data_IF_453352988081
#
_entry.id   IF_453352988081
#
_cell.length_a   1.000
_cell.length_b   1.000
_cell.length_c   1.000
_cell.angle_alpha   90.00
_cell.angle_beta   90.00
_cell.angle_gamma   90.00
#
_symmetry.space_group_name_H-M   'P 1'
#
loop_
_entity.id
_entity.type
_entity.pdbx_description
1 polymer ?
#
# COMPACT_ATOMS: atom_id res chain seq x y z
N UNK A 1 13.75 -6.01 10.43
CA UNK A 1 15.30 -5.21 10.41
C UNK A 1 15.86 -4.83 9.04
N UNK A 2 15.72 -5.20 8.30
CA UNK A 2 16.06 -4.89 6.86
C UNK A 2 15.16 -3.77 6.63
N UNK A 3 13.32 -3.75 6.75
CA UNK A 3 12.69 -2.65 6.19
C UNK A 3 13.13 -1.00 7.41
N UNK A 4 13.34 -1.04 8.47
CA UNK A 4 13.59 -0.42 9.11
C UNK A 4 14.97 0.19 8.72
N UNK A 5 15.83 -0.34 8.57
CA UNK A 5 17.20 0.29 8.09
C UNK A 5 16.61 1.24 6.87
N UNK A 6 16.12 0.35 5.93
CA UNK A 6 16.40 1.24 4.78
C UNK A 6 15.06 2.10 4.95
N UNK A 7 14.21 2.20 5.48
CA UNK A 7 13.05 3.42 6.10
C UNK A 7 14.57 4.33 7.01
N UNK A 8 14.66 4.12 8.20
CA UNK A 8 16.06 4.90 8.80
C UNK A 8 16.91 5.74 7.54
N UNK A 9 17.81 5.12 6.65
CA UNK A 9 18.62 5.49 5.71
C UNK A 9 17.55 6.65 4.78
N UNK A 10 16.27 6.02 4.83
CA UNK A 10 15.91 7.45 3.95
C UNK A 10 15.30 8.75 4.13
N UNK A 11 14.95 8.40 5.69
CA UNK A 11 14.48 9.73 6.89
C UNK A 11 15.99 10.72 7.16
N UNK A 12 17.51 9.74 6.81
CA UNK A 12 18.28 10.66 7.66
C UNK A 12 18.67 10.09 8.83
N UNK A 13 18.12 8.98 9.45
CA UNK A 13 18.27 8.88 11.24
C UNK A 13 19.39 8.20 11.14
N UNK A 14 19.96 8.35 12.51
CA UNK A 14 21.54 7.11 12.30
C UNK A 14 21.05 5.66 12.40
N UNK A 15 22.12 5.04 11.61
CA UNK A 15 21.80 3.29 11.86
C UNK A 15 21.98 2.95 13.43
N UNK A 16 22.76 3.99 14.03
CA UNK A 16 22.59 2.88 15.55
C UNK A 16 21.77 3.66 16.72
N UNK A 17 20.92 4.68 15.57
CA UNK A 17 19.21 5.28 16.82
C UNK A 17 18.32 3.92 17.38
N UNK A 18 18.41 3.43 18.68
CA UNK A 18 17.66 2.81 19.24
C UNK A 18 16.16 3.57 18.88
N UNK A 19 15.05 2.91 18.29
CA UNK A 19 14.05 3.22 17.79
C UNK A 19 12.91 2.09 18.36
N UNK A 20 11.75 2.10 18.98
CA UNK A 20 10.86 1.34 19.16
C UNK A 20 9.78 1.65 18.17
N UNK A 21 9.15 0.95 17.47
CA UNK A 21 7.96 0.71 16.91
C UNK A 21 6.83 0.45 17.61
N UNK A 22 6.14 1.64 17.20
CA UNK A 22 4.24 1.66 18.12
C UNK A 22 3.49 1.18 17.37
N UNK A 23 2.64 0.38 17.45
CA UNK A 23 0.82 0.18 17.04
C UNK A 23 0.32 1.94 16.97
N UNK A 24 0.02 3.04 15.78
CA UNK A 24 -0.74 3.98 16.27
C UNK A 24 -2.24 3.97 15.92
N UNK A 25 -2.20 2.79 14.93
CA UNK A 25 -3.70 2.80 14.42
C UNK A 25 -4.24 1.35 13.75
N UNK A 26 -4.76 0.86 13.42
CA UNK A 26 -5.39 -0.39 12.88
C UNK A 26 -6.98 -0.07 12.42
N UNK A 27 -7.14 -0.95 11.34
CA UNK A 27 -8.70 -0.63 10.65
C UNK A 27 -8.65 -1.96 9.56
N UNK A 28 -9.84 -2.71 9.46
CA UNK A 28 -10.14 -3.54 8.48
C UNK A 28 -10.78 -2.69 7.59
N UNK A 29 -10.75 -2.83 5.79
CA UNK A 29 -11.28 -2.34 5.06
C UNK A 29 -11.94 -3.57 4.15
N UNK A 30 -13.29 -3.28 3.92
CA UNK A 30 -14.17 -4.24 3.29
C UNK A 30 -14.53 -3.41 2.03
N UNK A 31 -13.96 -3.99 0.77
CA UNK A 31 -14.54 -3.53 -0.77
C UNK A 31 -15.27 -4.23 -1.46
N UNK A 32 -16.64 -3.78 -1.92
CA UNK A 32 -17.05 -4.31 -2.89
C UNK A 32 -16.64 -4.41 -4.06
N UNK A 33 -17.82 -5.22 -5.22
CA UNK A 33 -17.48 -4.39 -6.40
C UNK A 33 -18.04 -3.22 -6.91
N UNK A 34 -17.16 -2.30 -7.56
CA UNK A 34 -17.31 -0.69 -7.40
C UNK A 34 -16.85 -0.14 -6.51
N UNK A 35 -16.63 -0.33 -5.24
CA UNK A 35 -15.39 0.50 -4.80
C UNK A 35 -14.27 0.90 -5.07
N UNK A 36 -13.67 2.11 -4.17
CA UNK A 36 -11.99 2.47 -4.83
C UNK A 36 -11.63 3.24 -3.21
N UNK A 37 -10.39 2.99 -3.19
CA UNK A 37 -9.69 3.82 -2.28
C UNK A 37 -9.27 4.86 -3.14
N UNK A 38 -9.08 6.60 -3.13
CA UNK A 38 -8.91 7.11 -3.64
C UNK A 38 -6.99 7.78 -3.16
N UNK A 39 -6.40 8.38 -3.96
CA UNK A 39 -5.34 8.73 -3.69
C UNK A 39 -5.21 9.63 -2.51
N UNK A 40 -4.18 8.65 -1.61
CA UNK A 40 -4.01 9.52 0.11
C UNK A 40 -2.79 9.15 0.74
N UNK A 41 -2.51 9.35 1.92
CA UNK A 41 -1.51 9.24 2.51
C UNK A 41 -1.99 9.03 4.07
N UNK A 42 -0.96 8.64 5.11
CA UNK A 42 -1.46 8.66 6.55
C UNK A 42 -0.82 8.93 7.39
N UNK A 43 -1.00 9.35 8.56
CA UNK A 43 -0.13 9.90 9.39
C UNK A 43 0.77 8.77 10.05
N UNK A 44 1.49 9.25 11.09
CA UNK A 44 2.97 8.62 11.17
C UNK A 44 3.97 7.82 10.46
N UNK A 45 4.71 7.02 10.90
CA UNK A 45 5.92 6.75 10.30
C UNK A 45 6.19 5.90 9.23
N UNK A 46 5.35 5.11 9.14
CA UNK A 46 5.06 3.74 8.48
C UNK A 46 3.91 3.17 8.20
N UNK A 47 3.31 3.37 7.27
CA UNK A 47 2.26 2.21 7.19
C UNK A 47 2.33 0.63 6.71
N UNK A 48 1.36 -0.21 6.93
CA UNK A 48 1.18 -1.29 6.92
C UNK A 48 -0.49 -1.94 5.99
N UNK A 49 -0.15 -3.01 5.36
CA UNK A 49 -1.41 -3.10 5.03
C UNK A 49 -0.89 -4.90 4.49
N UNK A 50 -1.96 -5.78 5.22
CA UNK A 50 -2.14 -7.11 4.94
C UNK A 50 -3.64 -7.39 4.87
N UNK A 51 -3.41 -8.39 3.71
CA UNK A 51 -4.71 -9.25 2.84
C UNK A 51 -4.85 -10.24 2.95
N UNK A 52 -5.77 -10.78 4.10
CA UNK A 52 -6.54 -12.13 4.74
C UNK A 52 -7.31 -12.59 3.48
N UNK A 53 -7.97 -11.50 2.72
CA UNK A 53 -9.04 -12.15 1.23
C UNK A 53 -9.06 -11.25 0.18
N UNK A 54 -8.35 -12.43 -1.05
CA UNK A 54 -8.41 -11.34 -2.06
C UNK A 54 -9.15 -12.37 -3.12
N UNK A 55 -10.71 -12.31 -3.65
CA UNK A 55 -11.29 -13.52 -4.19
C UNK A 55 -10.22 -13.68 -5.69
N UNK A 56 -11.07 -14.84 -5.91
CA UNK A 56 -10.29 -15.42 -7.19
C UNK A 56 -10.97 -14.36 -8.24
N UNK A 57 -11.88 -13.86 -8.57
CA UNK A 57 -12.70 -13.48 -9.87
C UNK A 57 -11.92 -11.81 -9.64
N UNK A 58 -11.69 -11.57 -8.61
CA UNK A 58 -10.96 -10.18 -8.97
C UNK A 58 -9.35 -10.56 -9.75
N UNK A 59 -8.62 -11.14 -9.83
CA UNK A 59 -7.26 -12.03 -9.90
C UNK A 59 -7.83 -12.02 -11.46
N UNK A 60 -8.33 -12.81 -11.34
CA UNK A 60 -8.99 -13.25 -12.85
C UNK A 60 -9.53 -12.16 -13.90
N UNK A 61 -10.22 -11.39 -13.14
CA UNK A 61 -10.76 -9.82 -13.85
C UNK A 61 -9.53 -8.88 -14.26
N UNK A 62 -9.00 -8.85 -13.62
CA UNK A 62 -7.68 -8.12 -13.53
C UNK A 62 -6.77 -8.95 -14.78
N UNK A 63 -6.41 -10.18 -14.82
CA UNK A 63 -5.92 -11.29 -16.06
C UNK A 63 -6.68 -10.49 -17.12
N UNK A 64 -7.52 -10.91 -17.56
CA UNK A 64 -8.30 -10.45 -18.40
C UNK A 64 -8.55 -8.77 -18.59
N UNK A 65 -8.27 -7.83 -18.10
CA UNK A 65 -8.39 -6.22 -17.86
C UNK A 65 -7.83 -6.17 -19.87
N UNK A 66 -8.26 -5.34 -20.21
CA UNK A 66 -7.72 -5.05 -21.31
C UNK A 66 -7.69 -3.49 -21.39
N UNK A 67 -7.90 -2.69 -20.25
CA UNK A 67 -7.49 -1.12 -20.37
C UNK A 67 -6.27 -1.19 -20.08
N UNK A 68 -5.81 0.19 -20.02
CA UNK A 68 -4.71 1.07 -19.77
C UNK A 68 -4.25 0.65 -18.72
N UNK A 69 -3.03 0.13 -18.26
CA UNK A 69 -2.49 -0.18 -17.17
C UNK A 69 -0.77 -0.45 -16.94
N UNK A 70 -0.01 -0.21 -15.66
CA UNK A 70 0.84 -0.56 -15.30
C UNK A 70 0.86 -2.47 -15.32
N UNK A 71 2.01 -2.92 -15.46
CA UNK A 71 2.09 -4.49 -14.67
C UNK A 71 1.85 -4.33 -13.47
N UNK A 72 0.95 -4.66 -12.61
CA UNK A 72 0.50 -5.27 -11.41
C UNK A 72 -0.81 -4.10 -11.02
N UNK A 73 -0.62 -3.30 -12.29
CA UNK A 73 -1.67 -2.06 -11.89
C UNK A 73 -3.48 -3.23 -12.59
N UNK A 74 -4.33 -1.87 -12.55
CA UNK A 74 -6.07 -2.62 -13.09
C UNK A 74 -6.96 -3.09 -11.88
N UNK A 75 -8.33 -3.83 -12.29
CA UNK A 75 -9.10 -4.03 -11.22
C UNK A 75 -8.35 -4.64 -9.87
N UNK A 76 -8.76 -4.35 -8.72
CA UNK A 76 -8.09 -4.57 -7.62
C UNK A 76 -6.86 -4.32 -7.25
N UNK A 77 -5.88 -3.71 -8.17
CA UNK A 77 -4.58 -3.64 -8.01
C UNK A 77 -3.96 -2.53 -6.83
N UNK A 78 -3.12 -1.90 -6.17
CA UNK A 78 -2.96 -1.22 -5.15
C UNK A 78 -1.73 -0.59 -5.93
N UNK A 79 -1.77 0.78 -6.02
CA UNK A 79 -0.82 1.81 -6.89
C UNK A 79 0.04 2.59 -5.86
N UNK A 80 1.26 2.67 -5.55
CA UNK A 80 1.91 3.87 -4.76
C UNK A 80 2.51 4.58 -6.05
N UNK A 81 2.44 5.67 -5.68
CA UNK A 81 2.71 7.00 -6.67
C UNK A 81 3.94 8.00 -5.79
N UNK A 82 5.19 8.24 -6.44
CA UNK A 82 6.00 9.04 -6.41
C UNK A 82 6.69 9.87 -7.14
N UNK A 83 7.03 10.65 -6.97
CA UNK A 83 7.93 11.63 -7.56
C UNK A 83 8.67 12.89 -7.19
N UNK A 84 9.78 13.74 -7.78
CA UNK A 84 9.75 14.87 -7.33
C UNK A 84 9.33 16.19 -8.40
N UNK A 85 9.05 17.32 -7.74
CA UNK A 85 8.51 18.52 -8.25
C UNK A 85 9.42 19.15 -9.33
N UNK A 86 11.28 18.61 -8.79
CA UNK A 86 12.15 19.04 -9.25
C UNK A 86 12.54 18.37 -11.03
N UNK A 87 11.58 17.52 -11.18
CA UNK A 87 11.46 16.89 -12.01
C UNK A 87 10.16 16.82 -13.23
N UNK A 88 9.27 17.15 -12.63
CA UNK A 88 7.56 17.52 -13.18
C UNK A 88 7.31 16.38 -13.98
N UNK A 89 7.94 14.87 -13.15
CA UNK A 89 6.67 13.15 -13.37
C UNK A 89 6.54 12.97 -12.22
N UNK A 90 5.30 12.31 -12.44
CA UNK A 90 4.83 11.07 -11.37
C UNK A 90 5.41 9.60 -11.55
N UNK A 91 5.62 8.77 -10.94
CA UNK A 91 5.89 7.47 -11.26
C UNK A 91 4.90 6.83 -10.67
N UNK A 92 4.75 5.31 -11.02
CA UNK A 92 3.73 4.41 -10.35
C UNK A 92 4.24 3.45 -9.60
N UNK A 93 4.17 3.00 -8.99
CA UNK A 93 4.64 1.04 -8.97
C UNK A 93 3.32 0.57 -8.40
N UNK A 94 2.86 -0.34 -9.29
CA UNK A 94 1.28 -0.95 -8.94
C UNK A 94 1.81 -2.34 -8.91
N UNK A 95 0.83 -3.33 -7.97
CA UNK A 95 0.65 -4.17 -7.84
C UNK A 95 -0.71 -5.24 -7.60
N UNK A 96 -0.75 -5.98 -7.82
CA UNK A 96 -2.26 -6.82 -7.52
C UNK A 96 -2.04 -7.73 -6.39
N UNK A 97 -2.32 -7.33 -5.39
CA UNK A 97 -2.14 -7.95 -4.25
C UNK A 97 -3.01 -9.89 -4.11
N UNK A 98 -2.43 -10.72 -3.68
CA UNK A 98 -2.86 -11.60 -3.13
C UNK A 98 -3.06 -11.99 -1.78
N UNK A 99 -3.78 -13.00 -1.17
CA UNK A 99 -4.26 -13.49 0.05
C UNK A 99 -2.88 -14.00 0.79
N UNK A 100 -2.73 -13.35 1.69
CA UNK A 100 -1.66 -13.54 2.76
C UNK A 100 -0.23 -12.54 2.66
N UNK A 101 0.24 -11.90 1.21
CA UNK A 101 0.55 -10.74 1.39
C UNK A 101 0.41 -9.50 2.55
N UNK A 102 1.61 -9.17 2.73
CA UNK A 102 2.32 -7.67 3.62
C UNK A 102 2.56 -6.98 3.34
N UNK A 103 2.55 -5.67 2.47
CA UNK A 103 3.29 -4.49 2.33
C UNK A 103 3.27 -3.33 3.72
N UNK A 104 4.80 -3.16 3.88
CA UNK A 104 4.99 -1.87 4.96
C UNK A 104 5.46 -0.87 4.54
N UNK A 105 5.27 0.06 3.90
CA UNK A 105 5.70 1.34 3.46
C UNK A 105 5.94 2.47 3.99
N UNK A 106 6.47 4.03 3.53
CA UNK A 106 6.22 5.37 4.33
C UNK A 106 5.18 5.45 4.22
N UNK A 107 4.70 6.18 5.46
CA UNK A 107 2.92 6.63 5.90
C UNK A 107 2.49 7.90 4.89
N UNK A 108 3.70 8.80 4.95
CA UNK A 108 3.70 9.57 3.43
C UNK A 108 3.20 9.51 2.22
N UNK A 109 3.91 8.35 1.53
CA UNK A 109 3.97 7.74 0.38
C UNK A 109 2.53 7.61 -0.21
N UNK A 110 1.71 8.53 -1.23
CA UNK A 110 0.76 8.61 -1.90
C UNK A 110 0.34 7.12 -2.47
N UNK A 111 -0.66 6.68 -2.12
CA UNK A 111 -1.11 5.11 -2.78
C UNK A 111 -2.88 5.25 -2.99
N UNK A 112 -3.39 4.53 -3.66
CA UNK A 112 -4.75 3.96 -4.43
C UNK A 112 -4.95 2.84 -4.16
N UNK A 113 -6.36 2.39 -4.27
CA UNK A 113 -6.87 1.14 -4.51
C UNK A 113 -7.50 1.19 -5.74
N UNK A 114 -7.76 0.45 -7.08
CA UNK A 114 -8.23 0.37 -7.99
C UNK A 114 -9.68 -0.42 -7.81
N UNK A 115 -10.80 0.24 -8.63
CA UNK A 115 -11.76 -0.04 -8.33
C UNK A 115 -11.86 -1.77 -9.09
N UNK A 116 -12.99 -2.70 -9.00
CA UNK A 116 -13.01 -4.11 -9.54
C UNK A 116 -14.94 -4.16 -10.06
N UNK A 117 -15.10 -4.82 -10.93
CA UNK A 117 -16.82 -5.23 -11.11
C UNK A 117 -16.42 -6.82 -10.60
N UNK A 118 -16.20 -7.30 -10.36
CA UNK A 118 -16.12 -8.94 -9.81
C UNK A 118 -17.01 -8.57 -8.82
N UNK A 119 -17.86 -10.16 -8.40
CA UNK A 119 -18.34 -10.55 -7.19
C UNK A 119 -17.72 -11.19 -6.21
N UNK A 120 -17.58 -10.29 -5.17
CA UNK A 120 -16.46 -10.76 -3.91
C UNK A 120 -16.04 -9.87 -3.27
N UNK A 121 -16.05 -9.82 -2.25
CA UNK A 121 -15.23 -8.96 -0.92
C UNK A 121 -13.59 -9.38 -0.49
N UNK A 122 -12.83 -8.15 -1.28
CA UNK A 122 -11.52 -7.57 -0.89
C UNK A 122 -11.25 -7.19 0.55
N UNK A 123 -10.90 -7.81 1.00
CA UNK A 123 -10.53 -7.41 2.48
C UNK A 123 -9.01 -7.41 2.55
N UNK A 124 -8.76 -6.38 3.29
CA UNK A 124 -7.68 -6.23 3.45
C UNK A 124 -7.48 -5.14 5.30
N UNK A 125 -6.72 -5.34 6.11
CA UNK A 125 -5.93 -5.13 7.39
C UNK A 125 -5.00 -3.95 7.42
N UNK A 126 -5.20 -2.64 7.36
CA UNK A 126 -4.31 -1.90 7.79
C UNK A 126 -3.80 -0.99 8.66
N UNK A 127 -3.08 -0.77 8.99
CA UNK A 127 -2.52 -0.06 10.41
C UNK A 127 -1.17 1.31 10.32
N UNK A 128 -1.01 2.02 11.12
CA UNK A 128 0.43 2.59 11.39
C UNK A 128 0.77 2.94 12.42
N UNK A 129 1.89 2.95 12.44
CA UNK A 129 3.20 2.65 13.02
C UNK A 129 3.81 3.98 13.29
N UNK A 130 4.31 4.34 14.70
CA UNK A 130 5.30 5.22 15.13
C UNK A 130 6.68 4.97 15.46
N UNK A 131 7.48 5.64 15.08
CA UNK A 131 9.01 5.69 15.54
C UNK A 131 8.67 6.63 16.86
N UNK A 132 9.23 5.84 17.80
CA UNK A 132 9.79 6.63 19.24
C UNK A 132 11.28 6.49 19.54
N UNK A 133 12.10 7.54 19.82
CA UNK A 133 13.22 7.59 20.55
C UNK A 133 12.97 6.19 21.58
N UNK A 134 14.00 5.73 22.24
CA UNK A 134 14.24 4.78 22.93
C UNK A 134 14.84 5.21 23.97
#
# INVERSE_FOLDING_TARGET
KMYVNAFYKWKGIPANATSKLHLHSIWINYMQAGDFNPPHTHGGDLSFVIYPSIPKKILEENKTFKGNRNPGGGPGGISFTYGTTKRNYISAVDHLPQTGELFIFPADLHHYVNTFKSKGERISVSGNLKLTNG
#
